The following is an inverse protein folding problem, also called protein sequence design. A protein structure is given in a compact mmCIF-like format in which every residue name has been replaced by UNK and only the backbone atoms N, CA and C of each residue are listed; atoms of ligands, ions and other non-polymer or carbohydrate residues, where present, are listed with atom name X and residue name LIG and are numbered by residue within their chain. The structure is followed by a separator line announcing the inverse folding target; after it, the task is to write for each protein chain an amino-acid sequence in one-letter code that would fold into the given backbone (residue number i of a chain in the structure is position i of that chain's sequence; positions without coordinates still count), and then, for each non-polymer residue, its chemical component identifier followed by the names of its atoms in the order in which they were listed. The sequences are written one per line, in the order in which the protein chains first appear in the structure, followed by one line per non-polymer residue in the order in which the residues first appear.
data_IF_412237875905
#
_entry.id   IF_412237875905
#
_cell.length_a   1.000
_cell.length_b   1.000
_cell.length_c   1.000
_cell.angle_alpha   90.00
_cell.angle_beta   90.00
_cell.angle_gamma   90.00
#
_symmetry.space_group_name_H-M   'P 1'
#
loop_
_entity.id
_entity.type
_entity.pdbx_description
1 polymer ?
#
# COMPACT_ATOMS: atom_id res chain seq x y z
N UNK A 1 13.44 70.48 -59.77
CA UNK A 1 14.52 71.62 -58.45
C UNK A 1 13.25 70.93 -57.58
N UNK A 2 13.37 71.63 -55.83
CA UNK A 2 12.47 71.34 -55.09
C UNK A 2 13.05 69.82 -54.45
N UNK A 3 12.97 69.35 -52.91
CA UNK A 3 14.29 70.47 -52.33
C UNK A 3 14.32 68.63 -50.97
N UNK A 4 15.52 69.12 -50.74
CA UNK A 4 16.12 68.23 -49.44
C UNK A 4 15.71 68.54 -48.08
N UNK A 5 15.67 67.74 -47.22
CA UNK A 5 15.13 68.13 -46.08
C UNK A 5 15.60 67.17 -44.33
N UNK A 6 15.88 67.39 -43.45
CA UNK A 6 16.81 67.10 -42.74
C UNK A 6 16.28 65.74 -41.87
N UNK A 7 17.74 64.71 -41.44
CA UNK A 7 17.37 64.11 -40.44
C UNK A 7 17.26 64.02 -38.94
N UNK A 8 16.43 64.08 -38.31
CA UNK A 8 16.83 64.13 -36.62
C UNK A 8 15.84 63.61 -35.86
N UNK A 9 15.42 62.12 -36.61
CA UNK A 9 14.37 61.11 -35.71
C UNK A 9 15.69 60.20 -35.06
N UNK A 10 16.71 59.60 -35.67
CA UNK A 10 17.66 58.27 -34.97
C UNK A 10 18.09 58.68 -33.68
N UNK A 11 18.66 59.81 -33.32
CA UNK A 11 19.50 60.05 -32.05
C UNK A 11 18.05 59.75 -30.76
N UNK A 12 16.70 60.03 -31.03
CA UNK A 12 15.64 59.71 -30.13
C UNK A 12 15.31 58.30 -29.69
N UNK A 13 15.38 57.34 -30.82
CA UNK A 13 15.64 55.66 -31.10
C UNK A 13 16.24 55.20 -30.14
N UNK A 14 17.63 55.77 -30.32
CA UNK A 14 18.92 55.02 -29.91
C UNK A 14 18.56 55.11 -28.15
N UNK A 15 18.28 56.14 -27.46
CA UNK A 15 18.42 56.37 -26.06
C UNK A 15 16.95 55.79 -25.90
N UNK A 16 16.00 55.26 -25.87
CA UNK A 16 14.74 54.81 -26.01
C UNK A 16 14.70 53.10 -25.57
N UNK A 17 15.78 52.83 -26.78
CA UNK A 17 16.31 51.53 -26.42
C UNK A 17 17.14 51.10 -25.51
N UNK A 18 18.35 51.84 -25.10
CA UNK A 18 18.98 51.43 -24.17
C UNK A 18 18.60 51.59 -22.76
N UNK A 19 17.24 52.92 -22.51
CA UNK A 19 16.58 52.80 -21.12
C UNK A 19 16.01 51.38 -21.18
N UNK A 20 15.08 51.07 -22.09
CA UNK A 20 14.57 49.60 -22.08
C UNK A 20 14.98 48.43 -21.84
N UNK A 21 16.61 48.28 -22.41
CA UNK A 21 17.77 47.61 -22.18
C UNK A 21 18.06 47.36 -20.61
N UNK A 22 18.18 48.69 -19.90
CA UNK A 22 18.15 48.33 -18.70
C UNK A 22 17.50 48.36 -17.79
N UNK A 23 16.33 48.48 -18.23
CA UNK A 23 14.73 48.15 -17.23
C UNK A 23 14.79 46.69 -17.29
N UNK A 24 15.32 46.34 -18.42
CA UNK A 24 15.11 44.48 -18.98
C UNK A 24 16.23 43.86 -17.79
N UNK A 25 17.52 44.50 -17.62
CA UNK A 25 18.35 43.79 -16.60
C UNK A 25 18.01 44.32 -15.54
N UNK A 26 17.60 45.78 -14.96
CA UNK A 26 17.03 45.15 -13.62
C UNK A 26 15.98 44.23 -13.14
N UNK A 27 15.16 44.11 -14.23
CA UNK A 27 14.09 42.95 -14.18
C UNK A 27 14.89 41.29 -14.09
N UNK A 28 15.52 41.17 -14.79
CA UNK A 28 16.42 40.13 -14.60
C UNK A 28 17.32 40.03 -13.52
N UNK A 29 17.58 41.05 -12.67
CA UNK A 29 18.72 40.57 -11.51
C UNK A 29 17.66 41.15 -10.21
N UNK A 30 16.42 41.36 -10.15
CA UNK A 30 14.96 41.56 -9.75
C UNK A 30 14.95 40.09 -9.03
N UNK A 31 14.61 39.40 -10.24
CA UNK A 31 13.48 37.84 -10.46
C UNK A 31 14.88 37.15 -9.83
N UNK A 32 16.48 37.39 -10.19
CA UNK A 32 17.61 36.46 -9.56
C UNK A 32 17.33 36.80 -8.20
N UNK A 33 17.45 37.53 -7.75
CA UNK A 33 17.13 38.03 -6.11
C UNK A 33 16.14 37.25 -5.17
N UNK A 34 14.95 37.35 -5.65
CA UNK A 34 13.73 36.33 -5.77
C UNK A 34 13.51 34.89 -5.58
N UNK A 35 14.67 34.67 -6.75
CA UNK A 35 14.79 32.95 -6.24
C UNK A 35 15.92 32.25 -5.32
N UNK A 36 17.15 33.41 -5.23
CA UNK A 36 17.95 33.30 -3.93
C UNK A 36 17.07 33.27 -2.90
N UNK A 37 16.22 33.96 -2.30
CA UNK A 37 15.81 34.27 -1.57
C UNK A 37 14.62 33.02 -0.95
N UNK A 38 13.99 32.47 -1.75
CA UNK A 38 13.38 31.23 -2.31
C UNK A 38 14.24 29.63 -2.31
N UNK A 39 15.19 29.74 -2.54
CA UNK A 39 16.19 28.70 -2.47
C UNK A 39 16.68 28.32 -1.02
N UNK A 40 16.73 29.62 -0.11
CA UNK A 40 17.51 30.29 1.16
C UNK A 40 16.45 29.61 2.29
N UNK A 41 14.82 30.15 1.67
CA UNK A 41 13.86 29.66 2.88
C UNK A 41 13.22 28.03 2.67
N UNK A 42 13.56 27.37 1.64
CA UNK A 42 13.64 25.87 1.40
C UNK A 42 14.78 24.95 1.74
N UNK A 43 16.00 25.95 1.77
CA UNK A 43 16.90 25.13 2.27
C UNK A 43 16.66 25.16 4.60
N UNK A 44 16.56 26.51 4.78
CA UNK A 44 16.29 26.35 6.13
C UNK A 44 14.97 25.76 6.76
N UNK A 45 14.10 25.49 6.14
CA UNK A 45 12.92 24.96 5.78
C UNK A 45 13.46 23.04 6.19
N UNK A 46 14.04 22.72 5.28
CA UNK A 46 14.60 21.60 4.92
C UNK A 46 15.66 21.18 6.47
N UNK A 47 16.62 21.62 6.80
CA UNK A 47 17.32 21.73 7.93
C UNK A 47 16.51 21.37 8.70
N UNK A 48 15.43 22.64 9.37
CA UNK A 48 14.17 22.07 10.46
C UNK A 48 14.22 20.78 10.46
N UNK A 49 13.20 20.49 9.60
CA UNK A 49 12.83 19.03 9.29
C UNK A 49 13.76 18.03 9.53
N UNK A 50 15.18 18.10 9.25
CA UNK A 50 16.26 17.14 9.60
C UNK A 50 16.69 17.42 11.39
N UNK A 51 16.28 18.66 11.74
CA UNK A 51 16.81 18.68 13.05
C UNK A 51 15.62 17.88 13.84
N UNK A 52 14.28 18.24 13.61
CA UNK A 52 13.10 17.53 14.22
C UNK A 52 13.25 16.01 14.62
N UNK A 53 13.24 15.32 12.73
CA UNK A 53 13.38 14.22 12.67
C UNK A 53 14.60 13.64 13.54
N UNK A 54 15.85 14.43 13.82
CA UNK A 54 16.59 13.50 14.74
C UNK A 54 16.67 13.83 16.45
N UNK A 55 16.23 14.87 16.74
CA UNK A 55 15.50 15.11 17.51
C UNK A 55 14.45 14.03 18.51
N UNK A 56 13.67 13.76 17.47
CA UNK A 56 12.42 12.65 17.28
C UNK A 56 12.98 11.44 17.55
N UNK A 57 14.68 11.15 17.26
CA UNK A 57 15.11 9.63 17.35
C UNK A 57 15.92 9.40 18.50
N UNK A 58 16.10 10.73 18.74
CA UNK A 58 17.17 10.71 20.88
C UNK A 58 15.77 10.64 21.69
N UNK A 59 14.94 11.46 21.63
CA UNK A 59 13.63 10.90 22.40
C UNK A 59 13.54 9.40 22.56
N UNK A 60 13.63 8.72 21.45
CA UNK A 60 13.09 7.51 21.24
C UNK A 60 13.79 6.29 22.10
N UNK A 61 15.22 6.78 21.41
CA UNK A 61 16.20 6.11 22.14
C UNK A 61 16.89 6.41 23.77
N UNK A 62 16.40 7.31 23.99
CA UNK A 62 16.11 7.77 25.59
C UNK A 62 15.30 6.76 26.76
N UNK A 63 13.58 6.74 25.70
CA UNK A 63 12.50 6.34 26.54
C UNK A 63 13.19 5.02 26.57
N UNK A 64 13.86 4.35 24.82
CA UNK A 64 14.08 2.86 25.53
C UNK A 64 14.89 2.72 26.24
N UNK A 65 16.18 3.16 26.81
CA UNK A 65 17.08 3.67 27.48
C UNK A 65 16.36 3.13 29.00
N UNK A 66 15.54 4.23 29.26
CA UNK A 66 14.61 4.58 30.68
C UNK A 66 13.92 2.49 31.17
N UNK A 67 13.43 2.47 29.28
CA UNK A 67 12.30 0.74 29.63
C UNK A 67 13.53 0.48 30.40
N UNK A 68 14.59 -0.17 29.47
CA UNK A 68 15.80 -1.15 29.51
C UNK A 68 16.05 -0.84 31.34
N UNK A 69 16.39 0.46 31.59
CA UNK A 69 16.81 0.71 32.97
C UNK A 69 15.60 -0.34 34.14
N UNK A 70 14.76 0.03 33.73
CA UNK A 70 13.71 0.00 34.75
C UNK A 70 13.41 -1.95 34.50
N UNK A 71 13.11 -2.60 33.53
CA UNK A 71 13.47 -3.70 33.60
C UNK A 71 14.74 -4.48 34.25
N UNK A 72 15.87 -3.52 34.21
CA UNK A 72 16.52 -4.26 34.71
C UNK A 72 17.21 -4.43 36.53
N UNK A 73 16.44 -3.36 37.29
CA UNK A 73 15.87 -3.09 38.03
C UNK A 73 14.68 -3.85 38.94
N UNK A 74 13.85 -4.14 38.01
CA UNK A 74 13.21 -5.28 38.26
C UNK A 74 13.07 -6.84 38.11
N UNK A 75 14.49 -6.90 37.29
CA UNK A 75 15.04 -7.93 37.32
C UNK A 75 16.25 -8.41 38.40
N UNK A 76 16.75 -7.04 39.02
CA UNK A 76 17.25 -7.67 40.38
C UNK A 76 16.84 -7.34 41.47
N UNK A 77 15.77 -6.37 41.45
CA UNK A 77 14.75 -6.64 42.98
C UNK A 77 13.93 -8.37 43.05
N UNK A 78 13.50 -8.61 42.12
CA UNK A 78 13.09 -10.47 42.15
C UNK A 78 14.20 -11.28 42.48
N UNK A 79 15.37 -10.91 41.91
CA UNK A 79 16.40 -11.64 42.37
C UNK A 79 16.68 -11.75 43.56
N UNK A 80 17.11 -10.03 44.20
CA UNK A 80 17.21 -10.16 45.80
C UNK A 80 15.93 -10.93 46.85
N UNK A 81 14.82 -11.01 45.81
CA UNK A 81 13.17 -11.73 46.86
C UNK A 81 13.70 -13.24 46.51
N UNK A 82 14.20 -13.63 45.98
CA UNK A 82 14.78 -15.19 45.53
C UNK A 82 15.45 -15.46 47.03
N UNK A 83 16.69 -14.56 46.88
CA UNK A 83 17.64 -14.81 47.92
C UNK A 83 17.18 -14.49 49.46
N UNK A 84 16.90 -13.37 49.34
CA UNK A 84 15.87 -13.34 50.82
C UNK A 84 14.62 -14.65 51.26
N UNK A 85 14.26 -15.28 50.07
CA UNK A 85 13.56 -16.18 50.60
C UNK A 85 14.02 -17.82 50.97
N UNK A 86 15.10 -17.68 49.86
CA UNK A 86 16.12 -19.33 50.49
C UNK A 86 17.10 -19.14 51.72
N UNK A 87 16.92 -17.93 52.28
CA UNK A 87 17.48 -17.40 53.93
C UNK A 87 16.61 -18.22 54.75
N UNK A 88 15.19 -17.91 55.02
CA UNK A 88 14.60 -18.44 55.69
C UNK A 88 14.03 -19.72 56.21
N UNK A 89 14.18 -20.82 55.51
CA UNK A 89 13.61 -22.92 55.71
C UNK A 89 15.09 -23.36 56.73
N UNK A 90 15.94 -22.58 57.35
CA UNK A 90 17.20 -23.54 58.20
C UNK A 90 16.91 -23.34 59.28
N UNK A 91 15.94 -23.14 60.04
CA UNK A 91 16.08 -23.21 61.37
C UNK A 91 14.38 -23.59 62.01
N UNK A 92 14.14 -25.14 62.00
CA UNK A 92 13.21 -25.76 63.25
C UNK A 92 13.37 -27.32 63.26
N UNK A 93 12.83 -27.54 64.27
CA UNK A 93 12.75 -29.06 64.84
C UNK A 93 11.82 -29.79 65.46
N UNK A 94 11.40 -30.84 64.78
CA UNK A 94 10.12 -31.73 65.16
C UNK A 94 9.91 -31.97 66.75
N UNK A 95 8.32 -32.45 67.35
CA UNK A 95 7.70 -32.77 68.38
C UNK A 95 6.28 -33.99 67.64
N UNK A 96 5.75 -34.15 68.54
CA UNK A 96 4.81 -35.04 68.15
C UNK A 96 3.16 -35.35 68.66
N UNK A 97 2.16 -36.22 68.08
CA UNK A 97 1.21 -36.84 68.72
C UNK A 97 0.17 -35.61 69.17
N UNK A 98 -1.19 -35.87 69.11
CA UNK A 98 -2.24 -36.66 69.15
C UNK A 98 -3.60 -36.57 68.35
N UNK A 99 -4.46 -37.98 68.38
CA UNK A 99 -5.68 -38.66 67.69
C UNK A 99 -6.46 -38.05 68.47
N UNK A 100 -7.98 -39.20 67.64
CA UNK A 100 -8.32 -39.57 66.82
C UNK A 100 -9.92 -39.30 66.97
N UNK A 101 -10.87 -40.19 65.65
CA UNK A 101 -12.21 -40.39 65.57
C UNK A 101 -13.12 -39.59 64.78
N UNK A 102 -14.37 -40.63 64.71
CA UNK A 102 -15.48 -40.15 63.71
C UNK A 102 -16.51 -40.78 63.87
N UNK A 103 -17.78 -41.08 62.58
CA UNK A 103 -17.72 -40.36 61.54
C UNK A 103 -19.16 -39.48 61.37
N UNK A 104 -20.29 -39.84 60.89
CA UNK A 104 -20.90 -41.16 60.10
C UNK A 104 -21.41 -40.32 58.98
N UNK A 105 -22.92 -41.15 58.15
CA UNK A 105 -23.38 -40.55 56.59
C UNK A 105 -24.44 -41.25 56.83
N UNK A 106 -25.66 -40.76 55.52
CA UNK A 106 -25.28 -40.24 54.16
C UNK A 106 -26.58 -40.13 53.80
N UNK A 107 -27.23 -39.34 53.07
CA UNK A 107 -27.23 -39.79 51.80
C UNK A 107 -27.71 -38.60 50.41
N UNK A 108 -27.68 -38.90 49.16
CA UNK A 108 -28.51 -38.60 47.98
C UNK A 108 -28.56 -37.14 47.59
N UNK A 109 -28.34 -36.51 46.52
CA UNK A 109 -28.25 -37.28 44.95
C UNK A 109 -27.03 -36.69 44.36
N UNK A 110 -26.53 -36.43 43.56
CA UNK A 110 -25.76 -36.41 42.21
C UNK A 110 -26.37 -34.91 41.45
N UNK A 111 -25.17 -34.17 41.36
CA UNK A 111 -24.72 -34.34 39.83
C UNK A 111 -22.95 -33.54 39.06
N UNK A 112 -22.26 -34.35 39.27
CA UNK A 112 -21.39 -33.86 37.80
C UNK A 112 -20.56 -35.15 37.63
N UNK A 113 -20.02 -35.72 36.53
CA UNK A 113 -18.86 -36.66 36.34
C UNK A 113 -18.78 -36.04 34.58
N UNK A 114 -17.21 -36.10 35.07
CA UNK A 114 -16.13 -35.92 33.47
C UNK A 114 -14.67 -35.25 34.15
N UNK A 115 -13.73 -36.00 33.63
CA UNK A 115 -12.12 -35.58 33.84
C UNK A 115 -11.62 -35.89 35.26
N UNK A 116 -11.90 -37.07 35.72
CA UNK A 116 -10.53 -37.61 36.61
C UNK A 116 -9.19 -37.97 36.02
N UNK A 117 -8.19 -37.32 36.67
CA UNK A 117 -6.93 -37.39 35.97
C UNK A 117 -6.31 -38.75 36.26
N UNK A 118 -5.31 -39.75 35.51
CA UNK A 118 -4.88 -40.54 36.05
C UNK A 118 -3.30 -40.25 37.38
N UNK A 119 -3.40 -41.43 38.19
CA UNK A 119 -2.27 -40.95 39.19
C UNK A 119 -0.35 -41.06 38.40
N UNK A 120 -0.11 -40.97 38.88
CA UNK A 120 1.53 -40.73 38.83
C UNK A 120 2.17 -41.97 39.94
N UNK A 121 2.89 -42.81 39.70
CA UNK A 121 3.82 -43.86 39.78
C UNK A 121 5.25 -44.51 38.99
N UNK A 122 5.78 -45.08 39.10
CA UNK A 122 7.01 -45.88 38.39
C UNK A 122 8.02 -45.00 38.02
N UNK A 123 8.32 -43.53 39.14
CA UNK A 123 9.77 -43.34 38.75
C UNK A 123 10.75 -44.40 38.65
N UNK A 124 11.48 -44.78 37.30
CA UNK A 124 12.49 -45.48 37.23
C UNK A 124 13.87 -44.76 36.61
N UNK A 125 14.55 -45.17 37.03
CA UNK A 125 15.91 -44.35 36.46
C UNK A 125 16.76 -44.49 35.35
N UNK A 126 16.54 -43.89 34.41
CA UNK A 126 16.68 -44.38 32.76
C UNK A 126 17.56 -43.15 32.19
N UNK A 127 18.67 -43.40 31.89
CA UNK A 127 19.70 -42.48 31.54
C UNK A 127 19.21 -41.29 30.36
N UNK A 128 20.31 -40.45 30.72
CA UNK A 128 20.73 -38.91 29.77
C UNK A 128 20.73 -39.21 28.31
N UNK A 129 19.58 -39.16 27.48
CA UNK A 129 19.77 -39.17 26.37
C UNK A 129 20.06 -37.61 25.76
N UNK A 130 20.86 -37.48 24.56
CA UNK A 130 20.98 -36.44 23.91
C UNK A 130 19.84 -36.23 23.30
N UNK A 131 19.05 -34.95 23.02
CA UNK A 131 18.12 -34.42 22.32
C UNK A 131 18.68 -34.97 20.93
N UNK A 132 17.52 -35.53 20.16
CA UNK A 132 18.14 -35.46 18.67
C UNK A 132 17.65 -34.24 17.86
N UNK A 133 18.64 -33.70 17.44
CA UNK A 133 18.49 -32.73 16.85
C UNK A 133 17.57 -31.87 15.73
N UNK A 134 16.81 -30.73 15.94
CA UNK A 134 15.48 -30.60 15.56
C UNK A 134 15.09 -31.49 13.88
N UNK A 135 14.48 -31.62 13.29
CA UNK A 135 14.19 -32.39 12.25
C UNK A 135 14.53 -31.45 10.71
N UNK A 136 15.74 -31.38 9.47
CA UNK A 136 16.02 -30.76 8.97
C UNK A 136 14.76 -30.39 8.27
N UNK A 137 14.77 -29.07 7.93
CA UNK A 137 13.29 -28.39 7.21
C UNK A 137 13.13 -29.23 5.87
N UNK A 138 12.09 -29.84 5.66
CA UNK A 138 11.81 -30.51 4.79
C UNK A 138 11.80 -29.14 3.63
N UNK A 139 12.66 -29.90 2.72
CA UNK A 139 12.25 -28.87 1.39
C UNK A 139 10.66 -29.11 0.82
N UNK A 140 10.02 -27.99 0.48
CA UNK A 140 9.04 -28.51 0.27
C UNK A 140 8.95 -28.37 -1.23
N UNK A 141 8.50 -29.51 -1.72
CA UNK A 141 8.30 -30.18 -3.54
C UNK A 141 7.44 -29.12 -4.04
N UNK A 142 7.40 -29.21 -5.62
CA UNK A 142 6.77 -28.50 -5.94
C UNK A 142 4.89 -28.71 -6.28
N UNK A 143 4.25 -27.85 -5.70
CA UNK A 143 2.90 -28.51 -6.08
C UNK A 143 2.09 -28.25 -7.20
N UNK A 144 2.07 -29.34 -8.27
CA UNK A 144 1.69 -28.96 -9.50
C UNK A 144 0.69 -27.89 -9.34
N UNK A 145 -0.20 -27.27 -8.52
CA UNK A 145 -1.63 -26.12 -8.60
C UNK A 145 -0.63 -24.83 -9.18
N UNK A 146 0.49 -24.85 -8.36
CA UNK A 146 1.33 -23.04 -8.80
C UNK A 146 1.76 -23.01 -9.50
N UNK A 147 1.86 -24.22 -10.80
CA UNK A 147 2.12 -23.76 -12.40
C UNK A 147 0.98 -22.95 -12.85
N UNK A 148 0.03 -23.41 -12.21
CA UNK A 148 -1.41 -22.77 -13.04
C UNK A 148 -1.95 -21.76 -12.24
N UNK A 149 -1.58 -21.19 -10.64
CA UNK A 149 -2.24 -20.50 -10.23
C UNK A 149 -1.02 -19.09 -10.41
N UNK A 150 0.43 -19.52 -10.59
CA UNK A 150 1.36 -18.32 -10.74
C UNK A 150 1.87 -17.89 -12.01
N UNK A 151 1.43 -18.68 -12.87
CA UNK A 151 1.66 -19.02 -14.61
C UNK A 151 3.45 -19.35 -14.37
N UNK A 152 3.67 -20.71 -14.07
CA UNK A 152 4.60 -20.98 -13.76
C UNK A 152 4.91 -22.13 -14.60
N UNK A 153 6.17 -22.57 -15.28
CA UNK A 153 6.51 -23.63 -16.16
C UNK A 153 7.58 -24.92 -15.34
N UNK A 154 7.35 -25.93 -15.16
CA UNK A 154 8.30 -27.16 -14.36
C UNK A 154 9.62 -26.98 -15.79
N UNK A 155 10.64 -27.16 -15.50
CA UNK A 155 12.04 -27.34 -16.29
C UNK A 155 12.84 -28.13 -15.79
N UNK A 156 12.44 -29.34 -16.15
CA UNK A 156 13.36 -30.49 -15.59
C UNK A 156 13.09 -31.90 -16.27
N UNK A 157 13.22 -33.25 -15.67
CA UNK A 157 12.99 -34.40 -16.77
C UNK A 157 11.54 -34.68 -16.31
N UNK A 158 10.68 -34.75 -17.55
CA UNK A 158 9.14 -35.21 -16.84
C UNK A 158 8.86 -36.33 -15.74
N UNK A 159 9.74 -37.36 -15.86
CA UNK A 159 9.53 -38.31 -14.98
C UNK A 159 10.36 -38.16 -13.48
N UNK A 160 10.79 -36.86 -13.32
CA UNK A 160 11.37 -36.95 -12.52
C UNK A 160 11.00 -35.81 -10.98
N UNK A 161 11.73 -35.11 -10.13
CA UNK A 161 11.67 -34.44 -8.74
C UNK A 161 11.68 -33.05 -9.40
N UNK A 162 11.10 -32.15 -9.61
CA UNK A 162 10.86 -30.82 -10.05
C UNK A 162 12.26 -30.13 -9.52
N UNK A 163 13.50 -29.75 -10.18
CA UNK A 163 14.67 -29.28 -9.72
C UNK A 163 14.47 -27.80 -9.83
N UNK A 164 13.97 -27.27 -10.55
CA UNK A 164 13.34 -26.00 -11.07
C UNK A 164 12.41 -25.61 -11.75
N UNK A 165 11.41 -24.46 -11.96
CA UNK A 165 10.28 -23.92 -12.14
C UNK A 165 10.84 -21.77 -12.87
N UNK A 166 10.46 -21.80 -13.89
CA UNK A 166 10.29 -20.48 -14.80
C UNK A 166 8.93 -20.03 -14.92
N UNK A 167 9.57 -18.17 -14.42
CA UNK A 167 8.19 -17.76 -14.64
C UNK A 167 8.10 -17.79 -16.68
N UNK A 168 6.66 -17.84 -16.81
CA UNK A 168 5.95 -17.75 -17.98
C UNK A 168 5.83 -16.02 -18.19
N UNK A 169 5.43 -15.36 -17.70
CA UNK A 169 5.68 -13.81 -18.03
C UNK A 169 6.65 -12.85 -18.41
N UNK A 170 7.95 -13.80 -17.84
CA UNK A 170 9.21 -13.55 -18.07
C UNK A 170 9.47 -14.07 -19.69
N UNK A 171 9.04 -15.18 -20.16
CA UNK A 171 9.44 -15.61 -21.08
C UNK A 171 8.79 -15.09 -22.80
N UNK A 172 6.78 -14.54 -22.63
CA UNK A 172 6.24 -14.49 -23.05
C UNK A 172 5.76 -12.94 -23.33
N UNK A 173 6.27 -12.22 -22.08
CA UNK A 173 6.21 -10.80 -22.27
C UNK A 173 7.74 -10.10 -21.68
N UNK A 174 8.45 -10.37 -20.88
CA UNK A 174 9.44 -9.68 -20.73
C UNK A 174 9.27 -8.88 -19.51
N UNK A 175 10.23 -8.26 -19.07
CA UNK A 175 9.87 -7.07 -17.68
C UNK A 175 9.27 -6.21 -18.54
N UNK A 176 8.20 -5.63 -17.42
CA UNK A 176 7.65 -4.38 -17.54
C UNK A 176 8.16 -3.23 -17.10
N UNK A 177 8.04 -1.91 -17.26
CA UNK A 177 7.98 -0.94 -16.48
C UNK A 177 7.69 -0.34 -15.30
N UNK A 178 8.37 -0.19 -14.75
CA UNK A 178 7.62 0.88 -13.55
C UNK A 178 7.96 2.17 -13.27
N UNK A 179 7.37 2.95 -12.88
CA UNK A 179 7.52 4.42 -12.39
C UNK A 179 8.56 4.48 -11.72
N UNK A 180 9.04 4.06 -10.89
CA UNK A 180 10.46 4.06 -10.06
C UNK A 180 12.01 2.98 -10.57
N UNK A 181 11.66 2.89 -12.58
CA UNK A 181 12.29 2.60 -12.86
C UNK A 181 13.98 3.42 -13.84
N UNK A 182 14.91 3.21 -12.99
CA UNK A 182 16.23 4.12 -14.12
C UNK A 182 16.07 3.23 -14.99
N UNK A 183 16.82 4.44 -15.83
CA UNK A 183 16.95 3.66 -17.49
C UNK A 183 18.45 2.57 -17.41
N UNK A 184 19.10 2.46 -16.44
CA UNK A 184 20.08 1.54 -15.70
C UNK A 184 19.28 -0.02 -15.30
N UNK A 185 18.15 0.27 -14.44
CA UNK A 185 17.74 -0.54 -14.03
C UNK A 185 16.89 -1.71 -15.54
N UNK A 186 16.17 -1.05 -16.26
CA UNK A 186 15.68 -1.52 -17.30
C UNK A 186 16.71 -2.35 -18.14
N UNK A 187 17.59 -2.72 -18.20
CA UNK A 187 18.60 -3.31 -19.27
C UNK A 187 18.41 -4.88 -18.82
N UNK A 188 18.21 -5.18 -17.82
CA UNK A 188 18.47 -6.83 -16.88
C UNK A 188 16.86 -7.61 -17.36
N UNK A 189 17.40 -7.92 -18.85
CA UNK A 189 16.58 -8.72 -19.63
C UNK A 189 17.01 -10.31 -19.03
N UNK A 190 16.38 -11.00 -18.25
CA UNK A 190 16.49 -12.21 -17.70
C UNK A 190 15.47 -13.02 -17.41
N UNK A 191 15.70 -14.22 -17.98
CA UNK A 191 14.25 -14.98 -17.40
C UNK A 191 14.50 -15.40 -16.15
N UNK A 192 12.95 -15.32 -15.29
CA UNK A 192 13.98 -15.71 -13.78
C UNK A 192 13.13 -17.38 -13.45
N UNK A 193 13.78 -17.86 -12.85
CA UNK A 193 13.85 -19.20 -12.49
C UNK A 193 14.00 -19.52 -11.03
N UNK A 194 12.95 -20.19 -10.23
CA UNK A 194 13.59 -20.65 -8.98
C UNK A 194 13.99 -22.42 -8.79
N UNK A 195 14.62 -22.50 -7.63
CA UNK A 195 14.94 -23.81 -7.21
C UNK A 195 14.07 -24.10 -5.94
N UNK A 196 13.97 -25.27 -5.19
CA UNK A 196 13.50 -25.80 -3.60
C UNK A 196 14.18 -24.68 -2.66
N UNK A 197 13.41 -24.16 -1.84
CA UNK A 197 12.09 -24.71 -1.35
C UNK A 197 11.24 -23.73 -2.06
N UNK A 198 10.24 -24.44 -2.81
CA UNK A 198 9.62 -23.78 -3.71
C UNK A 198 8.59 -22.78 -3.26
N UNK A 199 8.62 -22.05 -2.19
CA UNK A 199 7.71 -21.28 -1.69
C UNK A 199 7.04 -20.19 -2.60
N UNK A 200 6.05 -19.97 -2.68
CA UNK A 200 4.79 -19.28 -3.47
C UNK A 200 5.40 -17.19 -3.10
N UNK A 201 5.88 -16.75 -2.04
CA UNK A 201 5.84 -15.41 -1.46
C UNK A 201 6.82 -15.05 -2.43
N UNK A 202 7.87 -16.08 -3.07
CA UNK A 202 9.02 -15.74 -4.02
C UNK A 202 8.36 -15.70 -5.61
N UNK A 203 7.30 -15.85 -5.83
CA UNK A 203 6.36 -15.60 -7.13
C UNK A 203 5.41 -14.71 -6.92
N UNK A 204 4.69 -13.96 -5.78
CA UNK A 204 3.79 -12.97 -5.84
C UNK A 204 4.73 -11.74 -5.92
N UNK A 205 6.01 -11.66 -4.93
CA UNK A 205 6.92 -10.50 -4.88
C UNK A 205 7.75 -10.33 -6.04
N UNK A 206 8.20 -10.96 -7.24
CA UNK A 206 8.29 -11.31 -8.35
C UNK A 206 7.87 -10.70 -10.08
N UNK A 207 6.45 -10.98 -9.43
CA UNK A 207 4.88 -10.59 -10.41
C UNK A 207 5.07 -9.03 -9.77
N UNK A 208 4.54 -8.56 -8.57
CA UNK A 208 4.71 -7.29 -8.17
C UNK A 208 5.88 -6.31 -8.62
N UNK A 209 7.13 -6.80 -8.55
CA UNK A 209 7.74 -5.91 -9.28
C UNK A 209 8.11 -6.10 -10.41
N UNK A 210 7.99 -6.91 -11.14
CA UNK A 210 8.56 -7.16 -12.62
C UNK A 210 7.43 -7.72 -14.01
N UNK A 211 6.12 -7.51 -13.39
CA UNK A 211 5.20 -8.10 -14.00
C UNK A 211 3.63 -8.03 -13.95
N UNK A 212 3.56 -6.84 -12.96
CA UNK A 212 2.33 -6.34 -12.57
C UNK A 212 1.16 -6.17 -12.90
N UNK A 213 0.96 -5.93 -14.19
CA UNK A 213 0.01 -5.45 -15.19
C UNK A 213 -0.61 -6.66 -15.93
N UNK A 214 0.49 -7.48 -16.63
CA UNK A 214 0.27 -8.94 -17.23
C UNK A 214 -0.11 -9.98 -16.24
N UNK A 215 0.48 -10.19 -14.94
CA UNK A 215 0.05 -10.59 -13.76
C UNK A 215 -1.55 -10.50 -13.29
N UNK A 216 -1.89 -9.55 -12.95
CA UNK A 216 -3.22 -8.96 -12.83
C UNK A 216 -4.40 -9.25 -13.76
N UNK A 217 -3.65 -8.93 -14.91
CA UNK A 217 -4.60 -9.67 -16.39
C UNK A 217 -4.95 -11.08 -15.89
N UNK A 218 -4.41 -12.03 -15.52
CA UNK A 218 -4.13 -13.32 -15.68
C UNK A 218 -5.00 -13.45 -14.40
N UNK A 219 -4.83 -13.05 -13.17
CA UNK A 219 -5.35 -12.88 -11.97
C UNK A 219 -7.07 -13.02 -12.26
N UNK A 220 -7.04 -11.84 -13.10
CA UNK A 220 -8.61 -11.28 -13.01
C UNK A 220 -9.20 -12.95 -14.23
N UNK A 221 -8.24 -12.97 -15.04
CA UNK A 221 -8.69 -14.26 -15.87
C UNK A 221 -9.31 -15.39 -15.59
N UNK A 222 -10.54 -16.05 -16.07
CA UNK A 222 -10.89 -17.39 -15.57
C UNK A 222 -10.13 -18.27 -15.50
N UNK A 223 -10.15 -20.01 -15.00
CA UNK A 223 -9.54 -21.08 -14.98
C UNK A 223 -8.93 -21.38 -15.97
N UNK A 224 -10.43 -21.11 -17.13
CA UNK A 224 -9.90 -22.00 -18.25
C UNK A 224 -8.98 -20.71 -19.36
N UNK A 225 -9.45 -19.56 -19.45
CA UNK A 225 -9.09 -19.00 -20.02
C UNK A 225 -7.17 -18.83 -19.31
N UNK A 226 -6.92 -19.24 -18.20
CA UNK A 226 -5.51 -19.41 -17.90
C UNK A 226 -4.54 -20.14 -18.09
N UNK A 227 -5.02 -21.12 -18.68
CA UNK A 227 -4.66 -22.40 -19.92
C UNK A 227 -4.27 -22.07 -20.87
N UNK A 228 -4.87 -21.10 -21.62
CA UNK A 228 -4.02 -20.62 -22.76
C UNK A 228 -3.64 -19.50 -22.83
N UNK A 229 -3.55 -18.68 -21.74
CA UNK A 229 -2.98 -17.23 -21.57
C UNK A 229 -1.73 -17.52 -22.09
N UNK A 230 -1.00 -18.19 -22.35
CA UNK A 230 0.53 -18.17 -22.88
C UNK A 230 0.33 -18.91 -24.08
N UNK A 231 -0.74 -19.28 -25.30
CA UNK A 231 -0.29 -19.73 -26.40
C UNK A 231 -0.04 -18.54 -27.23
N UNK A 232 0.57 -18.58 -28.59
CA UNK A 232 0.82 -17.33 -29.33
C UNK A 232 0.31 -15.97 -29.80
N UNK A 233 -1.56 -16.61 -30.13
CA UNK A 233 -2.39 -15.64 -30.24
C UNK A 233 -2.55 -14.90 -29.10
N UNK A 234 -3.01 -15.48 -27.87
CA UNK A 234 -3.48 -15.00 -26.25
C UNK A 234 -2.26 -13.38 -26.19
N UNK A 235 -0.85 -14.56 -26.51
CA UNK A 235 0.62 -13.84 -26.14
C UNK A 235 0.63 -12.46 -27.36
N UNK A 236 -0.10 -12.63 -28.79
CA UNK A 236 0.43 -11.82 -29.30
C UNK A 236 -0.79 -10.55 -29.36
N UNK A 237 -2.39 -11.26 -29.34
CA UNK A 237 -2.95 -10.17 -28.88
C UNK A 237 -3.10 -9.05 -26.77
N UNK A 238 -2.08 -10.14 -26.07
CA UNK A 238 -2.29 -9.18 -24.95
C UNK A 238 -0.53 -8.16 -25.00
N UNK A 239 0.15 -8.59 -25.58
CA UNK A 239 1.47 -7.62 -26.08
C UNK A 239 1.41 -6.54 -26.21
N UNK A 240 0.42 -5.28 -26.04
CA UNK A 240 -0.04 -4.09 -26.13
C UNK A 240 -0.58 -3.61 -25.24
N UNK A 241 -0.74 -4.41 -24.29
CA UNK A 241 -1.07 -3.97 -22.88
C UNK A 241 0.08 -4.09 -21.97
N UNK A 242 1.06 -4.22 -22.15
CA UNK A 242 2.78 -4.28 -21.39
C UNK A 242 2.60 -2.83 -21.33
N UNK A 243 3.42 -2.03 -20.73
CA UNK A 243 3.58 -1.00 -20.43
C UNK A 243 5.30 -1.41 -20.87
N UNK A 244 5.02 -0.13 -21.53
CA UNK A 244 6.45 -0.09 -22.61
C UNK A 244 6.59 1.53 -22.14
N UNK A 245 8.17 1.90 -21.66
CA UNK A 245 8.66 3.40 -21.23
C UNK A 245 8.68 3.95 -22.95
N UNK A 246 7.77 5.31 -23.27
CA UNK A 246 7.73 6.13 -24.40
C UNK A 246 9.22 7.28 -23.97
N UNK A 247 9.95 7.37 -24.34
CA UNK A 247 11.12 7.84 -24.67
C UNK A 247 11.20 9.11 -24.25
N UNK A 248 11.30 9.85 -22.80
CA UNK A 248 10.65 11.66 -23.26
C UNK A 248 11.06 12.46 -24.04
N UNK A 249 10.15 13.17 -24.90
CA UNK A 249 10.77 13.65 -25.62
C UNK A 249 11.35 15.19 -25.26
N UNK A 250 12.75 15.05 -24.42
CA UNK A 250 13.42 16.47 -24.52
C UNK A 250 14.40 16.92 -25.63
N UNK A 251 14.23 17.26 -26.98
CA UNK A 251 14.66 17.61 -27.52
C UNK A 251 13.63 18.82 -28.55
N UNK A 252 13.41 20.05 -27.93
CA UNK A 252 13.09 20.96 -29.55
C UNK A 252 14.31 21.23 -29.83
N UNK A 253 14.97 20.66 -30.63
CA UNK A 253 15.92 20.36 -31.56
C UNK A 253 16.10 19.73 -32.98
N UNK A 254 16.17 20.05 -34.09
CA UNK A 254 15.76 19.87 -35.35
C UNK A 254 14.95 19.66 -36.68
N UNK A 255 15.09 20.71 -36.78
CA UNK A 255 14.51 20.85 -38.31
C UNK A 255 15.21 21.88 -39.17
N UNK A 256 15.96 20.80 -39.82
CA UNK A 256 16.65 21.41 -40.96
C UNK A 256 16.67 20.07 -42.52
N UNK A 257 16.79 19.94 -43.17
CA UNK A 257 17.78 19.10 -44.44
C UNK A 257 17.10 17.98 -44.30
N UNK A 258 16.92 16.78 -45.31
CA UNK A 258 16.74 17.11 -46.60
C UNK A 258 15.69 16.43 -47.81
N UNK A 259 15.13 16.76 -48.52
CA UNK A 259 14.69 16.75 -50.17
C UNK A 259 14.10 15.29 -50.78
N UNK A 260 13.04 15.60 -51.52
CA UNK A 260 13.02 14.67 -52.45
C UNK A 260 13.13 13.56 -53.15
N UNK A 261 12.11 12.71 -52.87
CA UNK A 261 11.83 12.26 -54.06
C UNK A 261 9.92 12.13 -54.90
N UNK A 262 10.05 12.21 -56.04
CA UNK A 262 8.65 12.33 -56.51
C UNK A 262 7.63 11.56 -56.52
N UNK A 263 6.46 11.40 -57.51
CA UNK A 263 5.75 10.93 -58.14
C UNK A 263 5.46 8.71 -57.66
N UNK A 264 4.04 8.15 -58.05
CA UNK A 264 3.39 8.69 -59.03
C UNK A 264 1.85 8.60 -58.62
N UNK A 265 1.03 9.44 -59.44
CA UNK A 265 -0.34 9.42 -59.64
C UNK A 265 -0.72 8.47 -60.42
N UNK A 266 -2.16 7.40 -60.37
CA UNK A 266 -2.75 6.50 -61.08
C UNK A 266 -4.02 6.21 -60.15
N UNK A 267 -5.17 6.92 -61.60
CA UNK A 267 -6.51 6.73 -61.60
C UNK A 267 -7.70 6.09 -62.65
N UNK A 268 -8.38 5.45 -62.54
CA UNK A 268 -9.34 4.40 -62.66
C UNK A 268 -10.01 3.47 -62.21
N UNK A 269 -11.29 3.15 -61.99
CA UNK A 269 -12.03 3.84 -62.47
C UNK A 269 -13.39 2.85 -62.94
N UNK A 270 -14.35 2.19 -61.81
CA UNK A 270 -15.61 2.04 -61.99
C UNK A 270 -15.49 -0.01 -61.82
N UNK A 271 -16.51 -0.66 -61.51
CA UNK A 271 -18.18 -0.42 -61.30
C UNK A 271 -18.59 -1.63 -60.52
N UNK A 272 -19.52 -1.46 -60.22
CA UNK A 272 -20.88 -1.98 -59.99
C UNK A 272 -21.11 -3.36 -58.24
N UNK A 273 -22.24 -3.16 -58.17
CA UNK A 273 -23.27 -3.80 -57.38
C UNK A 273 -23.17 -4.09 -55.66
N UNK A 274 -23.72 -3.16 -55.19
CA UNK A 274 -24.60 -3.36 -53.96
C UNK A 274 -25.51 -4.49 -53.59
N UNK A 275 -24.75 -5.22 -52.01
CA UNK A 275 -25.89 -5.51 -51.62
C UNK A 275 -25.40 -5.83 -50.13
N UNK A 276 -26.11 -4.82 -49.15
CA UNK A 276 -26.03 -4.87 -47.88
C UNK A 276 -27.15 -6.32 -47.37
N UNK A 277 -26.39 -6.54 -46.08
CA UNK A 277 -27.50 -7.05 -45.50
C UNK A 277 -27.10 -6.69 -43.94
N UNK A 278 -27.77 -6.14 -43.14
CA UNK A 278 -27.73 -6.29 -41.65
C UNK A 278 -26.77 -5.61 -40.54
N UNK A 279 -27.09 -4.72 -40.24
CA UNK A 279 -25.84 -4.19 -38.79
C UNK A 279 -26.91 -5.27 -37.12
N UNK A 280 -25.90 -6.12 -36.84
CA UNK A 280 -26.63 -7.25 -35.92
C UNK A 280 -26.88 -6.23 -34.56
N UNK A 281 -27.98 -6.92 -33.71
CA UNK A 281 -28.87 -6.13 -32.92
C UNK A 281 -27.99 -5.77 -31.72
N UNK A 282 -28.19 -4.41 -31.02
CA UNK A 282 -27.46 -3.67 -29.97
C UNK A 282 -27.75 -4.61 -28.93
N UNK A 283 -26.63 -5.57 -28.07
CA UNK A 283 -26.58 -6.08 -27.14
C UNK A 283 -26.60 -5.55 -25.80
N UNK A 284 -27.96 -5.38 -25.46
CA UNK A 284 -28.52 -3.80 -24.13
C UNK A 284 -27.67 -4.94 -22.98
N UNK A 285 -26.82 -4.33 -22.55
CA UNK A 285 -26.09 -4.66 -21.16
C UNK A 285 -27.08 -4.74 -20.09
N UNK A 286 -27.34 -5.92 -19.63
CA UNK A 286 -28.43 -5.59 -18.27
C UNK A 286 -28.26 -5.04 -16.97
N UNK A 287 -27.21 -4.68 -16.81
CA UNK A 287 -26.67 -4.17 -15.54
C UNK A 287 -26.50 -2.52 -16.41
N UNK A 288 -26.96 -1.86 -17.26
CA UNK A 288 -26.47 -0.95 -17.71
C UNK A 288 -28.13 0.06 -17.76
N UNK A 289 -29.16 -0.61 -17.52
CA UNK A 289 -30.22 -0.70 -17.27
C UNK A 289 -31.16 -0.13 -16.03
N UNK A 290 -30.27 -0.76 -14.50
CA UNK A 290 -30.02 -0.43 -13.27
C UNK A 290 -29.64 0.36 -13.04
N UNK A 291 -28.85 1.12 -12.92
CA UNK A 291 -28.16 2.58 -12.53
C UNK A 291 -29.08 3.64 -13.28
N UNK A 292 -29.28 4.35 -12.49
CA UNK A 292 -29.91 6.49 -13.46
C UNK A 292 -28.32 7.09 -14.01
N UNK A 293 -28.82 7.90 -14.87
CA UNK A 293 -27.54 8.18 -15.51
C UNK A 293 -26.98 9.33 -14.71
N UNK A 294 -25.88 8.45 -13.76
CA UNK A 294 -25.00 9.37 -12.79
C UNK A 294 -23.80 10.16 -14.39
N UNK A 295 -23.59 11.44 -14.03
CA UNK A 295 -22.77 11.98 -14.65
C UNK A 295 -21.96 11.58 -14.35
N UNK A 296 -20.61 10.61 -14.97
CA UNK A 296 -19.44 11.05 -14.34
C UNK A 296 -18.29 11.82 -14.76
N UNK A 297 -18.17 12.74 -13.68
CA UNK A 297 -17.19 13.84 -13.91
C UNK A 297 -16.09 13.84 -15.06
N UNK A 298 -16.23 15.09 -15.84
CA UNK A 298 -14.93 15.03 -16.99
C UNK A 298 -13.78 16.06 -16.59
N UNK A 299 -14.01 16.64 -15.69
CA UNK A 299 -13.51 17.46 -14.85
C UNK A 299 -12.45 17.81 -13.66
N UNK A 300 -11.65 17.52 -13.13
CA UNK A 300 -10.49 17.63 -12.05
C UNK A 300 -11.07 18.85 -10.98
N UNK A 301 -12.18 19.57 -11.39
CA UNK A 301 -12.36 20.47 -10.50
C UNK A 301 -13.32 19.91 -9.87
N UNK A 302 -14.11 19.11 -10.57
CA UNK A 302 -15.75 18.52 -9.90
C UNK A 302 -15.18 17.33 -8.92
N UNK A 303 -14.02 16.66 -9.79
CA UNK A 303 -13.34 15.64 -8.41
C UNK A 303 -13.05 16.12 -7.01
N UNK A 304 -12.85 17.39 -6.98
CA UNK A 304 -12.82 18.16 -5.80
C UNK A 304 -13.53 18.61 -5.26
N UNK A 305 -14.56 18.73 -5.91
CA UNK A 305 -16.04 19.24 -5.41
C UNK A 305 -16.81 18.10 -4.56
N UNK A 306 -17.15 17.04 -5.53
CA UNK A 306 -17.23 15.88 -4.86
C UNK A 306 -17.02 15.20 -3.62
N UNK A 307 -14.95 15.07 -3.78
CA UNK A 307 -14.45 15.00 -2.54
C UNK A 307 -14.89 15.99 -0.90
N UNK A 308 -15.24 17.35 -1.43
CA UNK A 308 -15.53 18.09 -0.43
C UNK A 308 -16.88 17.72 0.12
N UNK A 309 -17.71 17.40 -1.04
CA UNK A 309 -19.03 16.99 -0.74
C UNK A 309 -20.41 17.72 -1.36
N UNK A 310 -19.56 19.00 -2.50
CA UNK A 310 -21.05 20.04 -3.31
C UNK A 310 -21.61 19.49 -3.82
N UNK A 311 -21.52 18.10 -4.71
CA UNK A 311 -22.29 18.27 -5.76
C UNK A 311 -22.81 16.82 -5.09
N UNK A 312 -24.02 17.13 -5.28
CA UNK A 312 -25.17 15.75 -6.13
C UNK A 312 -24.98 14.20 -5.98
N UNK A 313 -24.63 13.74 -4.79
CA UNK A 313 -24.75 12.60 -4.24
C UNK A 313 -26.03 12.29 -3.25
N UNK A 314 -26.89 11.22 -3.77
CA UNK A 314 -28.12 11.16 -3.21
C UNK A 314 -27.94 10.22 -1.63
N UNK A 315 -26.85 10.04 -1.36
CA UNK A 315 -26.38 9.90 0.06
C UNK A 315 -26.49 10.52 1.17
N UNK A 316 -27.25 10.33 2.34
CA UNK A 316 -27.35 11.67 3.56
C UNK A 316 -25.71 11.75 3.60
N UNK A 317 -25.30 13.05 4.14
CA UNK A 317 -23.84 13.29 5.02
C UNK A 317 -23.74 12.39 5.69
N UNK A 318 -23.93 12.02 6.77
CA UNK A 318 -24.09 10.74 7.59
C UNK A 318 -23.34 9.39 7.03
N UNK A 319 -24.06 8.99 5.88
CA UNK A 319 -23.38 7.70 5.16
C UNK A 319 -22.55 8.03 4.27
N UNK A 320 -22.26 9.27 4.01
CA UNK A 320 -21.10 9.89 3.07
C UNK A 320 -19.80 9.32 4.22
N UNK A 321 -20.10 10.29 5.32
CA UNK A 321 -18.90 10.10 6.42
C UNK A 321 -18.24 8.69 6.71
N UNK A 322 -19.48 8.25 6.88
CA UNK A 322 -19.04 6.63 7.71
C UNK A 322 -18.37 5.94 6.45
N UNK A 323 -18.74 6.10 5.60
CA UNK A 323 -18.21 5.08 3.90
C UNK A 323 -16.53 5.98 3.62
N UNK A 324 -16.33 7.05 3.90
CA UNK A 324 -15.24 7.17 4.19
C UNK A 324 -14.20 7.13 5.33
N UNK A 325 -15.30 6.82 6.57
CA UNK A 325 -14.10 6.19 7.58
C UNK A 325 -13.67 4.61 7.10
N UNK A 326 -14.64 3.97 6.69
CA UNK A 326 -14.58 2.60 6.59
C UNK A 326 -13.47 2.29 5.14
N UNK A 327 -13.45 3.56 4.27
CA UNK A 327 -12.24 3.02 3.03
C UNK A 327 -11.34 3.94 3.80
N UNK A 328 -10.89 4.26 4.84
CA UNK A 328 -9.72 5.22 5.72
C UNK A 328 -9.05 3.84 6.02
N UNK A 329 -9.90 3.43 6.82
CA UNK A 329 -9.72 2.00 7.54
C UNK A 329 -8.92 0.95 6.59
N UNK A 330 -9.52 1.15 5.66
CA UNK A 330 -9.34 -0.37 4.24
C UNK A 330 -8.30 0.40 4.21
N UNK A 331 -7.41 1.52 3.92
CA UNK A 331 -6.36 2.01 3.25
C UNK A 331 -5.36 2.04 4.27
N UNK A 332 -5.57 2.30 5.48
CA UNK A 332 -4.36 2.46 6.56
C UNK A 332 -3.56 3.47 6.57
N UNK A 333 -3.82 4.72 6.08
CA UNK A 333 -2.94 5.83 5.93
C UNK A 333 -2.98 6.42 7.58
N UNK A 334 -1.36 6.51 7.94
CA UNK A 334 -0.71 7.29 8.91
C UNK A 334 -0.91 8.73 9.40
N UNK A 335 -1.82 9.62 8.65
CA UNK A 335 -1.64 10.98 8.03
C UNK A 335 -2.97 11.39 8.27
N UNK A 336 -3.19 10.89 9.49
CA UNK A 336 -4.52 11.65 10.27
C UNK A 336 -6.14 12.32 9.88
N UNK A 337 -6.00 12.00 8.44
CA UNK A 337 -7.61 12.21 7.70
C UNK A 337 -8.72 11.11 8.24
N UNK A 338 -8.25 9.89 9.25
CA UNK A 338 -9.04 9.06 9.53
C UNK A 338 -10.04 9.95 10.78
N UNK A 339 -8.80 10.60 11.45
CA UNK A 339 -9.42 11.86 12.82
C UNK A 339 -10.32 12.47 12.04
N UNK A 340 -10.17 13.07 11.21
CA UNK A 340 -10.53 14.35 10.87
C UNK A 340 -12.53 13.75 9.86
N UNK A 341 -11.94 12.83 9.58
CA UNK A 341 -13.66 11.94 8.65
C UNK A 341 -14.37 11.68 9.88
N UNK A 342 -13.98 10.83 11.31
CA UNK A 342 -14.24 11.02 12.03
C UNK A 342 -14.99 11.95 12.79
N UNK A 343 -14.17 13.18 13.13
CA UNK A 343 -14.92 14.10 13.51
C UNK A 343 -16.13 14.38 12.86
N UNK A 344 -15.61 14.85 11.26
CA UNK A 344 -16.87 15.20 10.49
C UNK A 344 -18.24 14.14 10.54
N UNK A 345 -17.93 12.45 10.68
CA UNK A 345 -19.45 11.60 10.55
C UNK A 345 -19.73 12.38 11.97
N UNK A 346 -19.28 12.41 13.08
CA UNK A 346 -20.12 12.53 13.89
C UNK A 346 -20.70 14.24 14.01
N UNK A 347 -19.87 14.98 13.50
CA UNK A 347 -20.86 16.55 13.10
C UNK A 347 -22.06 16.08 11.81
N UNK A 348 -22.37 15.35 11.06
CA UNK A 348 -23.14 14.64 10.43
C UNK A 348 -24.25 14.01 10.60
N UNK A 349 -24.22 13.75 12.26
CA UNK A 349 -25.25 12.73 12.85
C UNK A 349 -25.00 11.48 12.73
N UNK A 350 -23.77 11.28 12.96
CA UNK A 350 -23.37 9.76 13.06
C UNK A 350 -22.69 9.22 15.23
N UNK A 351 -23.29 8.65 15.79
CA UNK A 351 -23.40 7.88 17.03
C UNK A 351 -21.77 7.78 17.18
N UNK A 352 -21.25 7.46 17.66
CA UNK A 352 -20.27 6.96 18.76
C UNK A 352 -20.17 5.35 17.96
N UNK A 353 -21.41 4.55 18.97
CA UNK A 353 -21.53 3.66 18.28
C UNK A 353 -21.83 3.13 17.03
N UNK A 354 -21.90 3.96 16.02
CA UNK A 354 -22.30 3.64 14.68
C UNK A 354 -20.69 3.28 14.15
N UNK A 355 -19.89 4.31 14.46
CA UNK A 355 -18.38 4.25 13.73
C UNK A 355 -18.21 3.12 14.48
N UNK A 356 -17.89 2.95 15.71
CA UNK A 356 -17.44 1.51 16.05
C UNK A 356 -18.12 0.07 15.42
N UNK A 357 -19.18 0.62 15.56
CA UNK A 357 -19.56 -0.80 14.45
C UNK A 357 -18.97 -0.99 12.86
N UNK A 358 -19.39 0.44 12.59
CA UNK A 358 -18.14 0.41 10.77
C UNK A 358 -16.67 -0.07 11.28
N UNK A 359 -15.91 0.31 12.12
CA UNK A 359 -14.90 -0.18 12.05
C UNK A 359 -14.45 -1.56 12.78
N UNK A 360 -15.09 -2.19 13.54
CA UNK A 360 -15.46 -3.49 13.72
C UNK A 360 -15.90 -4.04 13.00
N UNK A 361 -16.70 -4.04 12.01
CA UNK A 361 -17.08 -4.64 10.83
C UNK A 361 -16.56 -4.59 9.83
N UNK A 362 -15.48 -4.17 10.16
CA UNK A 362 -14.10 -3.62 8.73
C UNK A 362 -13.04 -4.98 9.04
N UNK A 363 -13.17 -5.40 10.39
CA UNK A 363 -12.09 -6.49 11.14
C UNK A 363 -12.12 -8.38 10.02
N UNK A 364 -13.25 -8.28 9.74
CA UNK A 364 -13.68 -9.50 9.10
C UNK A 364 -13.21 -9.20 7.20
N UNK A 365 -12.88 -8.23 6.86
CA UNK A 365 -12.69 -7.71 5.82
C UNK A 365 -11.20 -7.49 5.14
N UNK A 366 -10.47 -6.49 6.06
CA UNK A 366 -9.34 -5.58 6.26
C UNK A 366 -8.30 -6.46 7.12
N UNK A 367 -8.61 -7.13 8.12
CA UNK A 367 -7.69 -7.50 8.74
C UNK A 367 -7.76 -6.69 10.35
N UNK A 368 -7.83 -7.98 11.92
CA UNK A 368 -7.99 -7.29 12.84
C UNK A 368 -6.55 -5.75 12.73
N UNK A 369 -5.61 -6.25 12.77
CA UNK A 369 -4.59 -5.61 13.18
C UNK A 369 -4.71 -3.60 12.59
N UNK A 370 -4.99 -3.38 11.39
CA UNK A 370 -5.65 -1.91 11.13
C UNK A 370 -6.81 -1.96 11.78
N UNK A 371 -7.68 -2.66 11.99
CA UNK A 371 -9.07 -2.18 12.86
C UNK A 371 -8.28 -1.43 14.02
N UNK A 372 -7.81 -2.50 14.51
CA UNK A 372 -7.44 -1.97 16.07
C UNK A 372 -6.81 -0.83 15.97
N UNK A 373 -5.92 -0.54 15.43
CA UNK A 373 -4.96 0.92 15.22
C UNK A 373 -6.06 2.13 14.61
N UNK A 374 -6.92 1.93 13.88
CA UNK A 374 -8.00 2.44 13.89
C UNK A 374 -9.57 2.55 14.86
N UNK A 375 -9.75 1.82 15.53
CA UNK A 375 -10.25 1.83 17.19
C UNK A 375 -9.25 2.65 18.11
N UNK A 376 -8.19 3.05 18.14
CA UNK A 376 -7.36 3.71 18.60
C UNK A 376 -7.56 4.91 18.07
N UNK A 377 -7.78 5.56 16.90
CA UNK A 377 -7.88 6.73 16.66
C UNK A 377 -9.07 6.99 16.80
N UNK A 378 -10.29 6.08 16.61
CA UNK A 378 -12.00 6.55 17.64
C UNK A 378 -11.97 6.74 18.76
N UNK A 379 -11.40 6.07 19.58
CA UNK A 379 -11.11 5.97 20.98
C UNK A 379 -10.65 7.86 21.26
N UNK A 380 -9.78 7.89 20.71
CA UNK A 380 -8.92 9.12 20.91
C UNK A 380 -9.86 10.33 20.79
N UNK A 381 -10.15 10.30 19.57
CA UNK A 381 -11.55 11.59 18.95
C UNK A 381 -12.89 11.20 20.16
N UNK A 382 -13.15 10.39 20.51
CA UNK A 382 -13.93 10.10 21.72
C UNK A 382 -13.98 10.66 22.50
N UNK A 383 -12.52 10.72 23.24
CA UNK A 383 -11.91 11.51 24.12
C UNK A 383 -11.88 13.21 24.61
N UNK A 384 -11.38 13.20 22.89
CA UNK A 384 -10.81 14.65 23.11
C UNK A 384 -12.66 15.54 22.76
N UNK A 385 -13.40 14.89 22.06
CA UNK A 385 -14.82 15.58 21.78
C UNK A 385 -15.22 15.49 23.44
N UNK A 386 -15.04 14.64 24.16
CA UNK A 386 -15.87 14.88 25.48
C UNK A 386 -15.09 16.42 26.34
N UNK A 387 -13.95 16.64 26.41
CA UNK A 387 -12.84 17.87 26.83
C UNK A 387 -13.34 18.94 25.74
N UNK A 388 -13.47 19.17 24.80
CA UNK A 388 -14.05 19.67 23.77
C UNK A 388 -15.69 20.37 24.16
N UNK A 389 -16.46 19.52 24.49
CA UNK A 389 -17.79 19.45 25.14
C UNK A 389 -17.78 20.52 26.26
N UNK A 390 -16.56 21.05 27.11
CA UNK A 390 -16.77 21.44 28.38
C UNK A 390 -15.73 23.19 27.83
N UNK A 391 -15.48 23.10 26.69
CA UNK A 391 -15.01 24.31 26.44
C UNK A 391 -15.32 24.86 25.15
N UNK A 392 -16.83 25.15 24.89
CA UNK A 392 -17.54 24.93 23.48
C UNK A 392 -17.79 26.83 23.48
N UNK A 393 -17.32 27.09 24.41
CA UNK A 393 -17.53 29.09 24.89
C UNK A 393 -16.71 29.74 24.12
N UNK A 394 -15.68 28.97 23.15
CA UNK A 394 -14.75 30.10 22.25
C UNK A 394 -14.33 29.63 21.14
N UNK A 395 -14.23 30.84 20.43
CA UNK A 395 -13.51 30.48 19.18
C UNK A 395 -14.61 29.99 17.81
N UNK A 396 -15.54 30.72 17.54
CA UNK A 396 -15.73 30.75 16.29
C UNK A 396 -15.64 32.31 15.92
N UNK A 397 -14.23 32.62 14.65
CA UNK A 397 -14.31 33.60 14.01
C UNK A 397 -13.13 33.32 12.83
#
# INVERSE_FOLDING_TARGET
MLPNMPPNTVVRGANAAAVAAAQQQQQQHAYQQQQQSYEHVQFDQHAQQQQYHYDQQQQQQQQFAHLQAAYDQAAAAAAAAAAVTSSSQQSQAPSPSFEDDAPPSPPSQSFESAYGAPPLEAFSMGTVQHDPKPPAKRKGAFRQEHAIKYGLKVVGPTSGPVTKVQCMFCVHYGREASADDTKRKMNVKGIKYWTPPFRTDHYAMHHDLQHKVMFQHYENASSQERLHFFEPDTVHRLRHLVPKVTPSSSSLDNLDKAKDTKMKRGKTSGSHSRVDPAPTKPSLDPFKMMLPPTEIPHDMQTLVDIYVGHHYTPLEEKWKALTTVASLVAQHVRNGFLETHIRRALVAGATKSEIVQVIMQSASFIGLPKTMDAMKVAHDVFLQGTADSQNQNTVFL
#
